data_IF_606780144213
#
_entry.id   IF_606780144213
#
_cell.length_a   1.000
_cell.length_b   1.000
_cell.length_c   1.000
_cell.angle_alpha   90.00
_cell.angle_beta   90.00
_cell.angle_gamma   90.00
#
_symmetry.space_group_name_H-M   'P 1'
#
loop_
_entity.id
_entity.type
_entity.pdbx_description
1 polymer ?
#
# COMPACT_ATOMS: atom_id res chain seq x y z
N UNK A 1 4.06 20.47 -1.59
CA UNK A 1 2.87 21.12 -0.90
C UNK A 1 4.27 21.44 0.04
N UNK A 2 4.60 22.77 0.53
CA UNK A 2 5.77 23.09 1.53
C UNK A 2 4.99 24.09 2.31
N UNK A 3 5.63 24.29 3.85
CA UNK A 3 3.93 24.66 4.88
C UNK A 3 5.81 26.42 4.83
N UNK A 4 4.37 26.96 5.02
CA UNK A 4 5.13 28.63 5.24
C UNK A 4 5.75 29.18 6.09
N UNK A 5 5.64 28.52 7.81
CA UNK A 5 5.96 28.71 8.95
C UNK A 5 7.42 27.36 9.16
N UNK A 6 7.49 26.53 8.47
CA UNK A 6 8.60 25.88 8.66
C UNK A 6 9.51 25.40 7.80
N UNK A 7 9.45 25.82 6.52
CA UNK A 7 9.93 25.58 5.70
C UNK A 7 9.91 24.29 4.83
N UNK A 8 11.35 24.33 4.06
CA UNK A 8 11.93 22.90 3.41
C UNK A 8 11.91 21.85 4.76
N UNK A 9 11.96 20.64 4.85
CA UNK A 9 12.38 19.22 5.89
C UNK A 9 12.74 18.24 4.97
N UNK A 10 13.35 17.59 6.00
CA UNK A 10 14.03 16.39 5.24
C UNK A 10 12.54 15.09 4.47
N UNK A 11 11.68 15.42 4.86
CA UNK A 11 10.77 14.67 4.74
C UNK A 11 9.79 15.64 2.84
N UNK A 12 9.96 16.63 3.18
CA UNK A 12 9.71 17.69 1.82
C UNK A 12 11.03 16.64 1.01
N UNK A 13 12.12 16.94 1.14
CA UNK A 13 13.38 16.48 -0.08
C UNK A 13 13.30 14.82 -0.06
N UNK A 14 13.07 13.78 0.46
CA UNK A 14 12.84 12.77 0.16
C UNK A 14 11.44 12.36 -0.63
N UNK A 15 10.39 13.38 -0.61
CA UNK A 15 9.52 13.31 -1.40
C UNK A 15 9.59 13.81 -2.48
N UNK A 16 10.43 14.72 -2.88
CA UNK A 16 10.89 15.25 -4.26
C UNK A 16 11.14 14.27 -4.89
N UNK A 17 12.62 13.70 -4.57
CA UNK A 17 13.55 12.86 -4.90
C UNK A 17 12.64 11.89 -5.84
N UNK A 18 11.66 11.19 -4.93
CA UNK A 18 10.99 10.15 -4.96
C UNK A 18 9.94 10.39 -6.57
N UNK A 19 9.58 11.54 -6.52
CA UNK A 19 8.77 12.58 -7.37
C UNK A 19 9.53 12.51 -8.52
N UNK A 20 10.76 12.92 -8.80
CA UNK A 20 11.78 13.05 -9.62
C UNK A 20 12.02 11.38 -10.43
N UNK A 21 12.46 10.71 -9.20
CA UNK A 21 12.64 9.50 -10.35
C UNK A 21 11.63 8.65 -10.54
N UNK A 22 10.43 8.92 -10.54
CA UNK A 22 9.58 8.65 -11.53
C UNK A 22 8.88 9.21 -12.30
N UNK A 23 9.47 10.84 -12.68
CA UNK A 23 9.03 11.37 -13.78
C UNK A 23 7.89 12.74 -13.45
N UNK A 24 7.65 12.44 -12.33
CA UNK A 24 5.95 13.50 -12.00
C UNK A 24 6.17 14.85 -11.99
N UNK A 25 5.35 15.16 -12.59
CA UNK A 25 5.08 16.54 -12.99
C UNK A 25 5.13 17.64 -11.24
N UNK A 26 5.83 18.28 -11.42
CA UNK A 26 6.10 19.08 -9.67
C UNK A 26 5.27 20.35 -10.02
N UNK A 27 4.18 20.54 -9.15
CA UNK A 27 3.71 21.69 -8.90
C UNK A 27 4.24 21.88 -7.74
N UNK A 28 4.58 23.51 -7.09
CA UNK A 28 4.87 23.81 -6.07
C UNK A 28 4.21 24.92 -5.72
N UNK A 29 3.89 24.39 -4.59
CA UNK A 29 2.81 25.30 -3.15
C UNK A 29 3.29 25.72 -2.31
N UNK A 30 3.03 26.33 -1.91
CA UNK A 30 3.54 27.49 -0.64
C UNK A 30 2.26 27.30 0.08
N UNK A 31 2.22 26.78 1.35
CA UNK A 31 0.69 26.50 2.28
C UNK A 31 0.69 27.54 4.10
N UNK A 32 -0.40 27.39 4.20
CA UNK A 32 -0.32 28.09 5.32
C UNK A 32 0.04 29.45 5.40
N UNK A 33 -0.07 30.39 3.87
CA UNK A 33 0.18 31.90 4.08
C UNK A 33 -0.62 32.89 4.81
N UNK A 34 -1.69 32.57 5.29
CA UNK A 34 -2.71 33.00 6.70
C UNK A 34 -1.94 33.02 7.97
N UNK A 35 -1.17 32.20 8.31
CA UNK A 35 -0.51 32.17 9.46
C UNK A 35 0.56 33.68 9.61
N UNK A 36 0.56 34.23 10.88
CA UNK A 36 1.24 35.53 11.31
C UNK A 36 3.12 34.88 11.05
N UNK A 37 3.04 33.60 11.66
CA UNK A 37 4.53 33.43 11.52
C UNK A 37 4.99 32.78 9.89
N UNK A 38 4.22 32.96 9.08
CA UNK A 38 4.57 32.59 7.26
C UNK A 38 5.93 33.43 6.99
N UNK A 39 6.84 32.82 6.39
CA UNK A 39 7.78 33.03 5.94
C UNK A 39 7.97 32.79 4.11
N UNK A 40 7.19 33.88 3.73
CA UNK A 40 6.50 33.42 3.06
C UNK A 40 7.81 33.30 1.57
N UNK A 41 8.39 34.96 1.86
CA UNK A 41 9.97 35.09 0.71
C UNK A 41 10.76 34.37 0.73
N UNK A 42 11.47 34.07 2.19
CA UNK A 42 12.40 33.09 2.39
C UNK A 42 11.97 31.69 1.76
N UNK A 43 10.81 31.37 2.41
CA UNK A 43 11.00 29.59 1.75
C UNK A 43 9.85 29.62 0.30
N UNK A 44 9.89 30.69 -0.40
CA UNK A 44 10.07 30.76 -1.91
C UNK A 44 11.42 31.01 -2.62
N UNK A 45 12.35 31.69 -1.99
CA UNK A 45 13.47 31.16 -2.31
C UNK A 45 14.31 30.13 -1.94
N UNK A 46 13.81 29.30 -0.80
CA UNK A 46 14.55 28.06 -0.55
C UNK A 46 14.07 27.03 -1.23
N UNK A 47 12.49 27.03 -2.05
CA UNK A 47 11.86 26.45 -2.87
C UNK A 47 12.70 26.20 -4.58
N UNK A 48 13.24 27.94 -4.84
CA UNK A 48 13.58 27.59 -6.02
C UNK A 48 14.85 27.32 -5.78
N UNK A 49 15.84 27.16 -5.08
CA UNK A 49 16.83 26.49 -4.85
C UNK A 49 16.75 25.29 -4.56
N UNK A 50 15.69 24.45 -4.33
CA UNK A 50 15.51 23.23 -4.02
C UNK A 50 15.38 22.50 -5.77
N UNK A 51 14.28 22.92 -6.44
CA UNK A 51 13.65 22.72 -7.40
C UNK A 51 14.26 22.57 -8.53
N UNK A 52 14.62 24.51 -8.93
CA UNK A 52 15.27 25.23 -9.85
C UNK A 52 14.15 25.53 -10.80
N UNK A 53 12.60 26.03 -10.22
CA UNK A 53 11.31 26.70 -10.44
C UNK A 53 11.66 28.22 -10.63
N UNK A 54 11.45 28.63 -11.47
CA UNK A 54 10.72 30.36 -11.79
C UNK A 54 10.23 30.45 -10.06
N UNK A 55 10.62 31.58 -9.56
CA UNK A 55 9.39 31.81 -8.33
C UNK A 55 8.02 32.04 -8.48
N UNK A 56 7.31 32.70 -9.59
CA UNK A 56 6.48 32.98 -9.99
C UNK A 56 5.13 31.54 -10.09
N UNK A 57 6.25 30.32 -10.27
CA UNK A 57 5.42 29.13 -10.60
C UNK A 57 4.84 28.24 -9.35
N UNK A 58 5.11 29.47 -7.89
CA UNK A 58 5.17 28.84 -6.75
C UNK A 58 4.08 29.59 -6.14
N UNK A 59 2.87 28.92 -6.55
CA UNK A 59 1.34 29.02 -5.88
C UNK A 59 1.55 29.26 -4.34
N UNK A 60 1.48 30.43 -4.23
CA UNK A 60 0.87 31.02 -2.53
C UNK A 60 -0.77 30.15 -2.21
N UNK A 61 -0.69 29.52 -1.18
CA UNK A 61 -2.27 28.61 -0.67
C UNK A 61 -2.43 28.98 0.57
N UNK A 62 -3.83 28.76 0.87
CA UNK A 62 -3.49 28.61 2.42
C UNK A 62 -5.20 27.95 2.38
N UNK A 63 -4.76 26.83 2.59
CA UNK A 63 -6.01 25.44 2.84
C UNK A 63 -6.98 25.97 3.50
N UNK A 64 -7.01 26.50 4.53
CA UNK A 64 -7.76 26.91 5.65
C UNK A 64 -8.69 27.99 5.01
N UNK A 65 -8.35 29.33 4.28
CA UNK A 65 -9.24 30.00 3.96
C UNK A 65 -9.55 30.03 2.65
N UNK A 66 -9.22 28.72 1.74
CA UNK A 66 -9.12 28.98 0.31
C UNK A 66 -8.47 29.64 -0.16
N UNK A 67 -7.53 30.34 -0.08
CA UNK A 67 -6.87 31.24 -1.19
C UNK A 67 -5.65 30.22 -1.83
N UNK A 68 -5.86 30.83 -2.63
CA UNK A 68 -4.62 29.87 -3.74
C UNK A 68 -5.09 28.57 -4.10
N UNK A 69 -6.20 28.17 -4.07
CA UNK A 69 -6.43 26.68 -4.09
C UNK A 69 -7.47 26.40 -5.91
N UNK A 70 -8.06 27.70 -5.90
CA UNK A 70 -8.27 27.60 -7.46
C UNK A 70 -7.31 27.63 -8.22
N UNK A 71 -6.20 28.10 -7.98
CA UNK A 71 -4.98 28.40 -9.13
C UNK A 71 -4.01 26.90 -8.58
N UNK A 72 -3.89 26.30 -7.81
CA UNK A 72 -3.76 25.01 -7.45
C UNK A 72 -4.72 23.97 -8.79
N UNK A 73 -6.04 24.26 -8.88
CA UNK A 73 -6.83 23.16 -9.48
C UNK A 73 -6.64 23.22 -10.71
N UNK A 74 -6.38 24.71 -11.24
CA UNK A 74 -5.90 25.00 -12.77
C UNK A 74 -4.27 24.70 -12.95
N UNK A 75 -3.61 24.80 -12.36
CA UNK A 75 -2.03 24.26 -12.53
C UNK A 75 -2.20 22.65 -12.43
N UNK A 76 -2.89 22.03 -12.02
CA UNK A 76 -3.24 20.67 -12.02
C UNK A 76 -4.13 20.08 -13.24
N UNK A 77 -4.94 20.81 -13.72
CA UNK A 77 -5.23 20.86 -15.08
C UNK A 77 -4.53 21.08 -16.17
N UNK A 78 -3.67 22.02 -16.13
CA UNK A 78 -3.33 22.27 -17.69
C UNK A 78 -1.47 21.92 -17.54
N UNK A 79 -1.48 21.64 -16.42
CA UNK A 79 0.37 21.10 -16.47
C UNK A 79 0.19 19.44 -16.25
N UNK A 80 -0.49 18.71 -15.47
CA UNK A 80 -0.39 17.36 -15.78
C UNK A 80 -0.85 16.59 -16.87
N UNK A 81 -0.19 15.78 -17.27
CA UNK A 81 -0.53 15.55 -18.83
C UNK A 81 -1.12 13.99 -18.26
N UNK A 82 -2.17 13.90 -19.20
CA UNK A 82 -3.29 13.52 -19.21
C UNK A 82 -2.50 11.58 -19.31
N UNK A 83 -3.36 10.34 -18.90
CA UNK A 83 -3.43 9.27 -18.34
C UNK A 83 -3.01 8.35 -19.71
N UNK A 84 -1.51 7.89 -20.38
CA UNK A 84 -1.25 7.33 -21.17
C UNK A 84 -1.84 5.88 -21.40
N UNK A 85 -1.67 5.39 -22.05
CA UNK A 85 -2.33 3.75 -23.04
C UNK A 85 -3.24 3.72 -23.95
N UNK A 86 -3.36 2.72 -24.41
CA UNK A 86 -4.10 2.42 -25.72
C UNK A 86 -5.67 1.58 -25.40
N UNK A 87 -6.74 2.42 -25.56
CA UNK A 87 -7.95 2.14 -25.48
C UNK A 87 -8.62 0.81 -26.43
N UNK A 88 -7.77 0.63 -27.65
CA UNK A 88 -7.97 -1.05 -28.08
C UNK A 88 -7.12 -2.32 -27.77
N UNK A 89 -5.95 -1.71 -26.93
CA UNK A 89 -5.19 -3.01 -26.08
C UNK A 89 -6.05 -4.12 -25.26
N UNK A 90 -5.27 -5.19 -25.29
CA UNK A 90 -5.74 -5.92 -24.27
C UNK A 90 -5.96 -5.36 -22.76
N UNK A 91 -6.79 -5.45 -22.56
CA UNK A 91 -7.42 -4.97 -20.75
C UNK A 91 -5.80 -5.65 -20.01
N UNK A 92 -5.30 -4.56 -19.68
CA UNK A 92 -4.69 -4.35 -17.77
C UNK A 92 -4.76 -3.44 -17.38
N UNK A 93 -5.54 -3.98 -16.27
CA UNK A 93 -5.49 -2.97 -15.39
C UNK A 93 -4.91 -3.25 -13.97
N UNK A 94 -4.02 -2.39 -13.36
CA UNK A 94 -3.21 -2.94 -12.05
C UNK A 94 -4.18 -2.72 -10.71
N UNK A 95 -4.47 -3.56 -9.87
CA UNK A 95 -5.22 -3.65 -8.62
C UNK A 95 -3.86 -2.98 -7.60
N UNK A 96 -4.70 -1.79 -7.07
CA UNK A 96 -3.90 -1.18 -6.31
C UNK A 96 -4.36 -0.90 -4.51
N UNK A 97 -5.25 -1.66 -4.61
CA UNK A 97 -5.95 -1.71 -2.84
C UNK A 97 -6.99 -2.30 -2.70
N UNK A 98 -7.75 -3.20 -1.73
CA UNK A 98 -8.82 -4.22 -1.84
C UNK A 98 -9.74 -3.54 -0.31
N UNK A 99 -10.63 -4.27 -0.23
CA UNK A 99 -11.28 -4.08 0.68
C UNK A 99 -12.66 -4.97 0.97
N UNK A 100 -12.56 -5.60 2.28
CA UNK A 100 -13.75 -7.12 2.47
C UNK A 100 -14.64 -5.91 2.78
N UNK A 101 -16.03 -6.64 1.92
CA UNK A 101 -17.53 -6.26 2.09
C UNK A 101 -18.00 -7.72 2.54
N UNK A 102 -18.95 -7.64 4.22
CA UNK A 102 -19.78 -8.89 4.25
C UNK A 102 -20.55 -9.48 3.30
N UNK A 103 -21.43 -8.10 2.21
CA UNK A 103 -22.61 -8.64 1.59
C UNK A 103 -22.12 -9.08 0.28
N UNK A 104 -21.08 -8.28 -0.34
CA UNK A 104 -20.59 -8.21 -1.55
C UNK A 104 -19.07 -9.32 -1.93
N UNK A 105 -18.71 -9.68 -0.60
CA UNK A 105 -17.24 -10.20 -0.76
C UNK A 105 -15.83 -9.06 -1.07
N UNK A 106 -15.22 -9.48 -1.98
CA UNK A 106 -14.09 -8.57 -1.69
C UNK A 106 -14.04 -7.33 -2.64
N UNK A 107 -14.11 -5.56 -2.74
CA UNK A 107 -14.09 -4.66 -4.05
C UNK A 107 -12.64 -4.69 -3.97
N UNK A 108 -12.28 -5.18 -5.15
CA UNK A 108 -10.77 -4.67 -5.40
C UNK A 108 -11.09 -3.24 -6.26
N UNK A 109 -9.80 -2.28 -6.04
CA UNK A 109 -9.79 -1.41 -6.40
C UNK A 109 -8.88 -1.53 -7.21
N UNK A 110 -8.67 -1.05 -8.66
CA UNK A 110 -7.94 -1.10 -9.83
C UNK A 110 -7.59 0.77 -10.75
N UNK A 111 -6.36 0.83 -11.57
CA UNK A 111 -6.53 1.95 -12.42
C UNK A 111 -6.06 0.90 -13.77
N UNK A 112 -6.91 1.29 -14.90
CA UNK A 112 -6.99 0.91 -16.14
C UNK A 112 -5.46 1.51 -16.84
N UNK A 113 -4.65 0.48 -17.56
CA UNK A 113 -3.22 0.93 -17.94
C UNK A 113 -3.77 1.01 -19.51
N UNK A 114 -4.27 -0.14 -20.21
CA UNK A 114 -4.34 -0.11 -21.54
C UNK A 114 -6.17 -1.09 -21.46
N UNK A 115 -6.56 -0.68 -22.37
CA UNK A 115 -7.98 -1.13 -22.86
C UNK A 115 -9.22 -0.77 -21.43
N UNK A 116 -10.12 -1.99 -22.02
CA UNK A 116 -11.28 -1.28 -20.98
C UNK A 116 -12.00 -2.58 -20.49
N UNK A 117 -12.72 -2.49 -19.22
CA UNK A 117 -13.84 -3.67 -18.79
C UNK A 117 -15.04 -3.47 -18.56
N UNK A 118 -15.92 -4.29 -19.22
CA UNK A 118 -16.99 -4.03 -19.06
C UNK A 118 -18.19 -4.78 -17.87
N UNK A 119 -19.03 -4.70 -17.19
CA UNK A 119 -20.02 -5.47 -16.38
C UNK A 119 -20.54 -6.33 -17.50
N UNK A 120 -20.02 -7.91 -16.51
CA UNK A 120 -20.54 -9.20 -17.40
C UNK A 120 -19.23 -9.36 -17.78
N UNK A 121 -17.96 -8.94 -18.45
CA UNK A 121 -16.83 -9.33 -18.97
C UNK A 121 -15.75 -10.74 -17.78
N UNK A 122 -15.57 -11.40 -18.72
CA UNK A 122 -14.89 -12.32 -18.00
C UNK A 122 -13.27 -12.19 -17.55
N UNK A 123 -12.91 -11.86 -16.53
CA UNK A 123 -11.42 -11.66 -16.15
C UNK A 123 -11.05 -12.70 -15.74
N UNK A 124 -9.13 -12.47 -15.73
CA UNK A 124 -8.27 -13.28 -15.03
C UNK A 124 -7.42 -11.95 -14.40
N UNK A 125 -6.69 -12.95 -13.22
CA UNK A 125 -6.18 -12.11 -12.07
C UNK A 125 -4.42 -12.98 -12.39
N UNK A 126 -3.76 -12.55 -12.99
CA UNK A 126 -2.54 -12.62 -13.72
C UNK A 126 -2.30 -13.70 -12.79
N UNK A 127 -1.67 -13.16 -11.42
CA UNK A 127 -0.61 -13.55 -10.40
C UNK A 127 -1.38 -15.22 -9.98
N UNK A 128 -2.71 -15.11 -9.46
CA UNK A 128 -3.25 -16.17 -8.91
C UNK A 128 -4.12 -17.31 -10.31
N UNK A 129 -3.88 -16.74 -11.41
CA UNK A 129 -4.42 -17.24 -12.29
C UNK A 129 -6.04 -17.49 -12.40
N UNK A 130 -6.48 -17.15 -11.30
CA UNK A 130 -8.58 -17.34 -11.27
C UNK A 130 -9.17 -16.36 -12.38
N UNK A 131 -10.10 -16.90 -12.24
CA UNK A 131 -10.65 -16.07 -13.54
C UNK A 131 -12.53 -15.81 -12.97
N UNK A 132 -12.63 -14.72 -12.93
CA UNK A 132 -14.28 -14.74 -12.70
C UNK A 132 -15.09 -13.23 -13.09
N UNK A 133 -16.08 -13.00 -13.43
CA UNK A 133 -17.11 -12.68 -14.00
C UNK A 133 -17.07 -10.88 -13.43
N UNK A 134 -16.70 -9.81 -14.06
CA UNK A 134 -17.09 -8.52 -13.40
C UNK A 134 -19.02 -8.26 -12.85
N UNK A 135 -18.93 -8.64 -11.90
CA UNK A 135 -20.74 -8.54 -11.59
C UNK A 135 -21.45 -6.97 -11.70
N UNK A 136 -19.82 -6.33 -11.15
CA UNK A 136 -19.97 -4.89 -10.65
C UNK A 136 -19.25 -4.34 -11.26
N UNK A 137 -18.83 -3.44 -11.96
CA UNK A 137 -17.84 -2.23 -12.17
C UNK A 137 -18.08 -0.80 -11.80
N UNK A 138 -17.39 -0.12 -11.46
CA UNK A 138 -17.43 1.63 -11.70
C UNK A 138 -16.26 2.49 -11.06
N UNK A 139 -16.53 3.70 -10.70
CA UNK A 139 -15.71 4.96 -10.15
C UNK A 139 -15.64 5.11 -9.09
N UNK A 140 -14.58 5.32 -8.32
CA UNK A 140 -14.53 6.03 -7.34
C UNK A 140 -14.82 7.82 -7.08
N UNK A 141 -15.99 7.95 -6.57
CA UNK A 141 -15.81 9.46 -6.27
C UNK A 141 -16.19 9.69 -4.61
N UNK A 142 -17.09 10.25 -3.91
CA UNK A 142 -17.40 10.19 -2.34
C UNK A 142 -17.98 9.29 -1.96
N UNK A 143 -18.31 8.34 -2.69
CA UNK A 143 -18.84 6.86 -2.96
C UNK A 143 -19.01 6.11 -4.37
N UNK A 144 -19.18 4.80 -4.22
CA UNK A 144 -19.27 4.10 -5.51
C UNK A 144 -19.93 4.07 -6.48
N UNK A 145 -19.62 4.45 -7.40
CA UNK A 145 -20.22 4.79 -9.02
C UNK A 145 -20.60 3.93 -9.49
N UNK A 146 -21.31 2.74 -9.31
CA UNK A 146 -21.72 1.71 -10.80
C UNK A 146 -21.53 1.91 -12.55
N UNK A 147 -20.73 1.95 -13.33
CA UNK A 147 -20.73 1.93 -14.81
C UNK A 147 -20.36 0.95 -15.42
N UNK A 148 -21.47 1.22 -16.83
CA UNK A 148 -21.10 0.24 -17.69
C UNK A 148 -20.13 -0.13 -18.29
N UNK A 149 -18.77 0.93 -18.34
CA UNK A 149 -17.91 0.80 -19.02
C UNK A 149 -16.46 1.51 -17.75
N UNK A 150 -15.48 1.04 -17.82
CA UNK A 150 -13.99 1.60 -17.15
C UNK A 150 -12.92 1.64 -17.97
N UNK A 151 -12.18 3.01 -18.44
CA UNK A 151 -11.66 2.61 -19.58
C UNK A 151 -10.31 3.10 -19.25
N UNK A 152 -8.81 2.74 -20.02
CA UNK A 152 -7.89 3.71 -19.96
C UNK A 152 -7.77 4.93 -19.36
N UNK A 153 -6.77 4.57 -18.64
CA UNK A 153 -6.65 5.99 -17.27
C UNK A 153 -7.56 6.19 -16.13
N UNK A 154 -8.80 5.53 -16.30
CA UNK A 154 -9.86 5.69 -15.57
C UNK A 154 -9.38 4.67 -14.49
N UNK A 155 -9.66 5.32 -13.11
CA UNK A 155 -9.54 4.40 -11.57
C UNK A 155 -11.04 4.04 -11.07
N UNK A 156 -10.96 2.88 -10.84
CA UNK A 156 -12.44 2.10 -10.57
C UNK A 156 -12.47 1.00 -9.72
N UNK A 157 -13.44 0.28 -9.93
CA UNK A 157 -13.57 -0.78 -8.82
C UNK A 157 -14.14 -1.81 -9.44
N UNK A 158 -13.66 -3.18 -9.26
CA UNK A 158 -14.78 -4.25 -9.42
C UNK A 158 -15.36 -5.41 -8.62
N UNK A 159 -16.18 -5.75 -8.38
CA UNK A 159 -16.90 -6.88 -7.38
C UNK A 159 -17.28 -7.94 -8.59
N UNK A 160 -16.94 -9.22 -7.56
CA UNK A 160 -16.72 -10.78 -8.67
C UNK A 160 -17.13 -11.59 -7.55
N UNK A 161 -17.67 -11.41 -6.29
CA UNK A 161 -17.91 -11.97 -5.58
C UNK A 161 -16.68 -13.07 -4.86
N UNK A 162 -15.61 -12.61 -5.14
CA UNK A 162 -14.50 -13.13 -4.28
C UNK A 162 -14.52 -13.19 -3.18
N UNK A 163 -14.72 -13.87 -2.01
CA UNK A 163 -14.75 -14.12 -0.61
C UNK A 163 -13.11 -14.83 0.31
N UNK A 164 -12.76 -15.13 -0.67
CA UNK A 164 -11.00 -15.52 -0.41
C UNK A 164 -10.06 -14.62 -0.07
N UNK A 165 -9.60 -13.98 0.63
CA UNK A 165 -8.62 -12.59 0.89
C UNK A 165 -7.51 -13.31 -0.48
N UNK A 166 -6.67 -14.34 -0.10
CA UNK A 166 -5.91 -15.07 -0.76
C UNK A 166 -5.88 -14.75 -2.54
N UNK A 167 -7.22 -14.37 -2.91
CA UNK A 167 -7.87 -14.80 -4.66
C UNK A 167 -7.23 -13.06 -4.27
N UNK A 168 -7.21 -12.24 -3.98
CA UNK A 168 -6.80 -10.76 -4.17
C UNK A 168 -5.48 -10.53 -3.71
N UNK A 169 -4.22 -10.36 -4.39
CA UNK A 169 -3.26 -9.13 -4.31
C UNK A 169 -3.10 -8.32 -4.65
N UNK A 170 -2.63 -7.18 -4.29
CA UNK A 170 -2.20 -5.82 -4.69
C UNK A 170 -0.98 -5.65 -5.50
N UNK A 171 -0.94 -5.18 -6.29
CA UNK A 171 0.08 -4.95 -7.16
C UNK A 171 -0.04 -6.42 -8.37
N UNK A 172 -1.46 -7.16 -8.26
CA UNK A 172 -1.54 -7.86 -9.50
C UNK A 172 -2.52 -6.80 -10.75
N UNK A 173 -2.75 -7.92 -11.59
CA UNK A 173 -3.16 -7.45 -12.94
C UNK A 173 -4.84 -8.11 -13.42
N UNK A 174 -5.75 -7.87 -13.56
CA UNK A 174 -6.06 -7.72 -14.56
C UNK A 174 -6.46 -7.66 -15.68
N UNK A 175 -6.45 -8.88 -16.24
CA UNK A 175 -7.19 -8.95 -17.75
C UNK A 175 -8.45 -10.10 -18.20
N UNK A 176 -8.16 -10.14 -19.54
CA UNK A 176 -9.89 -10.71 -20.31
C UNK A 176 -9.46 -11.99 -20.46
N UNK A 177 -10.14 -12.93 -20.32
CA UNK A 177 -9.99 -14.35 -20.09
C UNK A 177 -9.99 -14.62 -21.67
N UNK A 178 -10.49 -14.15 -22.58
CA UNK A 178 -10.77 -14.20 -23.93
C UNK A 178 -9.70 -13.40 -24.98
N UNK A 179 -9.33 -12.16 -24.48
CA UNK A 179 -8.21 -11.88 -24.48
C UNK A 179 -7.12 -11.12 -24.13
N UNK A 180 -6.04 -12.12 -23.60
CA UNK A 180 -5.27 -11.75 -22.30
C UNK A 180 -3.93 -10.49 -22.59
N UNK A 181 -3.83 -9.61 -21.69
CA UNK A 181 -2.41 -9.34 -22.05
C UNK A 181 -1.12 -10.64 -21.85
N UNK A 182 -0.01 -9.89 -22.96
CA UNK A 182 0.90 -11.07 -22.53
C UNK A 182 1.94 -10.47 -21.43
N UNK A 183 1.78 -9.82 -20.80
CA UNK A 183 3.03 -9.67 -19.54
C UNK A 183 1.89 -8.62 -18.59
N UNK A 184 2.04 -8.85 -17.29
CA UNK A 184 1.83 -8.64 -15.84
C UNK A 184 2.36 -6.95 -15.94
N UNK A 185 1.54 -5.61 -15.50
CA UNK A 185 2.22 -4.57 -14.89
C UNK A 185 2.82 -4.37 -14.40
N UNK A 186 4.02 -4.16 -13.94
CA UNK A 186 4.99 -4.22 -13.10
C UNK A 186 4.40 -3.68 -12.04
N UNK A 187 4.16 -4.13 -11.00
CA UNK A 187 3.64 -4.06 -9.60
C UNK A 187 4.38 -3.67 -9.06
N UNK A 188 3.80 -3.81 -7.61
CA UNK A 188 4.12 -3.38 -6.12
C UNK A 188 5.73 -4.79 -5.85
N UNK A 189 6.52 -4.14 -5.38
CA UNK A 189 7.70 -5.12 -4.95
C UNK A 189 7.37 -5.82 -4.10
N UNK A 190 7.67 -6.75 -3.49
CA UNK A 190 7.18 -7.46 -2.07
C UNK A 190 8.28 -7.12 -1.09
N UNK A 191 7.83 -6.17 -0.37
CA UNK A 191 8.09 -5.68 1.05
C UNK A 191 8.48 -7.16 1.85
N UNK A 192 9.70 -6.53 2.53
CA UNK A 192 10.29 -8.02 3.22
C UNK A 192 10.06 -7.09 4.92
N UNK A 193 9.14 -8.03 5.45
CA UNK A 193 9.08 -8.00 7.00
C UNK A 193 10.71 -7.72 7.59
N UNK A 194 10.84 -6.51 8.70
CA UNK A 194 11.82 -6.21 9.13
C UNK A 194 12.16 -6.56 10.54
N UNK A 195 10.65 -6.57 11.37
CA UNK A 195 10.29 -7.37 12.71
C UNK A 195 9.12 -8.46 13.01
N UNK A 196 9.64 -8.75 13.37
CA UNK A 196 8.53 -10.29 13.95
C UNK A 196 8.53 -10.30 15.30
N UNK A 197 6.92 -10.01 15.77
CA UNK A 197 6.42 -10.48 16.95
C UNK A 197 5.08 -11.57 16.80
N UNK A 198 4.84 -11.81 17.90
CA UNK A 198 3.79 -12.97 18.22
C UNK A 198 3.07 -12.22 18.86
N UNK A 199 1.38 -12.15 17.81
CA UNK A 199 0.24 -12.02 18.03
C UNK A 199 -0.90 -12.92 18.53
N UNK A 200 -1.16 -12.93 19.73
CA UNK A 200 -2.28 -14.11 20.67
C UNK A 200 -3.65 -12.89 20.51
N UNK A 201 -4.87 -14.00 21.25
CA UNK A 201 -5.90 -13.63 21.45
C UNK A 201 -5.99 -13.37 23.13
N UNK A 202 -6.72 -12.63 23.31
CA UNK A 202 -7.08 -12.43 24.92
C UNK A 202 -7.31 -13.41 25.69
N UNK A 203 -8.39 -13.94 25.13
CA UNK A 203 -8.92 -15.38 24.96
C UNK A 203 -8.79 -16.65 24.19
N UNK A 204 -8.82 -17.41 24.53
CA UNK A 204 -8.10 -18.37 23.69
C UNK A 204 -9.06 -18.76 22.10
N UNK A 205 -10.51 -18.58 22.68
CA UNK A 205 -11.95 -18.78 22.20
C UNK A 205 -11.90 -18.39 20.96
N UNK A 206 -11.27 -16.84 21.02
CA UNK A 206 -11.03 -16.30 20.21
C UNK A 206 -9.87 -16.18 18.97
N UNK A 207 -9.46 -17.45 18.70
CA UNK A 207 -7.98 -17.39 17.46
C UNK A 207 -8.82 -17.27 15.97
N UNK A 208 -9.93 -18.26 16.18
CA UNK A 208 -10.50 -18.03 14.33
C UNK A 208 -11.36 -16.63 14.26
N UNK A 209 -11.46 -15.98 15.47
CA UNK A 209 -11.55 -14.55 15.03
C UNK A 209 -10.43 -13.71 14.46
N UNK A 210 -9.65 -13.67 15.48
CA UNK A 210 -8.08 -13.36 14.95
C UNK A 210 -7.31 -13.58 13.58
N UNK A 211 -7.56 -14.79 13.52
CA UNK A 211 -7.14 -15.38 11.64
C UNK A 211 -7.80 -14.49 10.98
N UNK A 212 -9.71 -14.47 10.95
CA UNK A 212 -10.38 -13.59 9.95
C UNK A 212 -10.14 -12.39 10.01
N UNK A 213 -9.31 -11.95 10.92
CA UNK A 213 -9.32 -10.16 11.10
C UNK A 213 -8.06 -10.14 10.80
N UNK A 214 -6.93 -10.90 10.63
CA UNK A 214 -5.39 -10.61 10.05
C UNK A 214 -5.67 -10.84 8.60
N UNK A 215 -6.48 -11.99 7.75
CA UNK A 215 -6.93 -12.15 6.66
C UNK A 215 -7.12 -11.24 6.11
N UNK A 216 -8.36 -10.41 6.71
CA UNK A 216 -9.26 -8.88 5.94
C UNK A 216 -7.81 -8.16 6.35
N UNK A 217 -7.06 -8.19 6.91
CA UNK A 217 -6.45 -6.92 7.34
C UNK A 217 -5.23 -6.95 6.19
N UNK A 218 -4.96 -8.35 6.05
CA UNK A 218 -3.58 -8.44 4.53
C UNK A 218 -4.18 -8.01 3.46
N UNK A 219 -5.50 -8.18 2.84
CA UNK A 219 -6.03 -7.47 1.88
C UNK A 219 -5.79 -5.92 1.26
N UNK A 220 -5.36 -5.14 2.23
CA UNK A 220 -5.19 -3.35 1.99
C UNK A 220 -3.82 -3.43 2.82
N UNK A 221 -3.06 -4.66 3.51
CA UNK A 221 -1.78 -4.36 3.98
C UNK A 221 -0.89 -5.61 3.29
N UNK A 222 -0.21 -5.61 2.17
CA UNK A 222 0.04 -6.73 1.41
C UNK A 222 1.92 -6.89 2.25
N UNK A 223 1.92 -6.07 3.07
CA UNK A 223 3.53 -6.08 3.84
C UNK A 223 3.25 -6.93 4.72
N UNK A 224 1.81 -7.00 5.51
CA UNK A 224 1.62 -7.84 6.69
C UNK A 224 1.88 -9.34 6.29
N UNK A 225 2.40 -10.40 7.05
CA UNK A 225 2.67 -11.44 6.92
C UNK A 225 2.41 -12.37 8.61
N UNK A 226 1.71 -13.55 8.06
CA UNK A 226 1.64 -13.90 9.51
C UNK A 226 1.32 -15.20 9.38
N UNK A 227 1.97 -16.31 9.98
CA UNK A 227 1.83 -18.03 9.83
C UNK A 227 1.33 -18.44 11.44
N UNK A 228 0.73 -19.49 11.64
CA UNK A 228 0.02 -20.40 12.60
C UNK A 228 1.35 -20.12 14.14
N UNK A 229 1.32 -19.72 15.34
CA UNK A 229 2.03 -19.59 15.91
C UNK A 229 1.48 -20.13 17.30
N UNK A 230 2.16 -21.07 18.69
CA UNK A 230 1.48 -21.56 19.66
C UNK A 230 2.56 -21.45 20.75
N UNK A 231 2.18 -20.76 21.56
CA UNK A 231 3.19 -20.48 22.86
C UNK A 231 2.52 -21.41 24.33
N UNK A 232 3.19 -22.15 25.04
CA UNK A 232 3.01 -22.76 25.92
C UNK A 232 2.02 -22.02 27.11
N UNK A 233 2.38 -20.52 27.36
CA UNK A 233 1.95 -19.48 27.90
C UNK A 233 0.91 -18.91 27.48
N UNK A 234 0.66 -18.66 26.30
CA UNK A 234 -0.23 -17.44 25.79
C UNK A 234 -1.38 -18.65 24.64
N UNK A 235 -1.36 -19.79 24.49
CA UNK A 235 -2.05 -20.74 23.56
C UNK A 235 -1.78 -20.88 22.25
N UNK A 236 -2.70 -20.31 21.33
CA UNK A 236 -2.69 -20.28 19.66
C UNK A 236 -2.84 -18.47 19.47
N UNK A 237 -1.71 -18.66 18.12
CA UNK A 237 -1.68 -17.11 17.92
C UNK A 237 -1.15 -17.37 16.71
N UNK A 238 -0.76 -15.90 16.07
CA UNK A 238 0.74 -15.42 14.94
C UNK A 238 1.54 -15.37 15.22
N UNK A 239 3.11 -16.04 14.16
CA UNK A 239 3.53 -15.28 14.21
C UNK A 239 3.70 -14.10 12.47
N UNK A 240 3.72 -13.04 13.18
CA UNK A 240 3.72 -12.00 12.23
C UNK A 240 4.80 -11.20 12.10
N UNK A 241 4.83 -10.77 10.66
CA UNK A 241 6.28 -10.09 10.03
C UNK A 241 5.59 -8.83 9.74
N UNK A 242 6.41 -7.72 10.04
CA UNK A 242 5.77 -5.71 10.47
C UNK A 242 7.26 -5.27 9.30
N UNK A 243 6.73 -4.13 8.95
CA UNK A 243 7.93 -3.39 8.17
C UNK A 243 8.69 -2.53 9.04
N UNK A 244 8.25 -2.56 10.45
CA UNK A 244 8.54 -2.00 12.11
C UNK A 244 8.03 -1.56 13.21
N UNK A 245 8.23 -1.03 14.25
CA UNK A 245 7.72 -0.99 15.32
C UNK A 245 6.75 -0.17 15.22
N UNK A 246 6.34 0.90 14.30
CA UNK A 246 5.13 1.80 14.25
C UNK A 246 4.11 1.04 13.19
N UNK A 247 4.73 -0.15 12.00
CA UNK A 247 4.00 -0.74 11.69
C UNK A 247 2.89 -1.72 12.56
N UNK A 248 3.85 -2.65 13.58
CA UNK A 248 3.37 -3.41 14.19
C UNK A 248 2.00 -2.73 15.33
N UNK A 249 2.22 -1.43 15.95
CA UNK A 249 1.50 -0.67 16.54
C UNK A 249 -0.30 -0.51 15.59
N UNK A 250 -0.04 0.39 14.56
CA UNK A 250 -0.72 0.26 13.17
C UNK A 250 -1.66 -1.20 13.67
N UNK A 251 -1.32 -1.75 12.96
CA UNK A 251 -2.10 -3.22 13.16
C UNK A 251 -2.62 -3.58 14.56
N UNK A 252 -2.43 -3.63 15.31
CA UNK A 252 -2.94 -3.56 16.83
C UNK A 252 -3.95 -2.91 17.07
N UNK A 253 -4.11 -1.07 16.44
CA UNK A 253 -4.98 -0.39 16.63
C UNK A 253 -5.70 -0.94 16.28
N UNK A 254 -5.51 -1.55 14.77
CA UNK A 254 -6.70 -1.45 13.45
C UNK A 254 -7.48 -2.82 14.19
N UNK A 255 -6.59 -3.81 14.48
CA UNK A 255 -7.44 -5.14 15.11
C UNK A 255 -8.33 -4.72 16.19
N UNK A 256 -8.15 -3.81 17.48
CA UNK A 256 -8.80 -3.11 17.85
C UNK A 256 -10.18 -2.28 17.40
N UNK A 257 -10.05 -1.28 16.78
CA UNK A 257 -10.88 -0.25 16.23
C UNK A 257 -11.54 -0.88 14.99
N UNK A 258 -11.27 -1.75 14.23
CA UNK A 258 -12.41 -2.53 13.30
C UNK A 258 -12.53 -3.66 13.29
N UNK A 259 -12.02 -4.68 14.42
CA UNK A 259 -12.34 -6.09 14.28
C UNK A 259 -12.90 -6.01 15.91
N UNK A 260 -12.89 -4.68 17.02
CA UNK A 260 -12.81 -4.78 18.41
C UNK A 260 -11.92 -6.22 19.13
N UNK A 261 -11.34 -6.67 18.26
CA UNK A 261 -10.19 -7.28 18.89
C UNK A 261 -8.99 -7.26 19.67
N UNK A 262 -8.86 -7.51 21.07
CA UNK A 262 -7.70 -7.56 21.54
C UNK A 262 -7.11 -8.36 21.97
N UNK A 263 -5.33 -8.05 21.58
CA UNK A 263 -4.46 -8.74 21.27
C UNK A 263 -3.07 -8.83 22.08
N UNK A 264 -2.51 -9.81 22.57
CA UNK A 264 -1.23 -9.75 23.13
C UNK A 264 -0.17 -9.56 22.49
N UNK A 265 0.89 -8.90 22.21
CA UNK A 265 1.94 -9.23 21.64
C UNK A 265 2.93 -9.37 22.02
N UNK A 266 4.14 -10.24 21.29
CA UNK A 266 5.38 -10.76 22.26
C UNK A 266 6.55 -9.51 21.85
N UNK A 267 7.29 -9.77 22.61
CA UNK A 267 8.37 -8.72 22.40
C UNK A 267 8.78 -8.51 21.06
N UNK A 268 9.22 -7.79 19.92
CA UNK A 268 9.88 -7.47 18.90
C UNK A 268 11.04 -8.37 18.60
N UNK A 269 11.33 -9.08 17.71
CA UNK A 269 12.85 -8.90 17.23
C UNK A 269 12.88 -9.19 16.13
N UNK A 270 14.17 -9.13 15.56
CA UNK A 270 14.75 -9.55 14.04
C UNK A 270 14.76 -10.45 13.17
N UNK A 271 14.82 -10.54 11.80
CA UNK A 271 15.57 -11.67 11.45
C UNK A 271 17.15 -11.95 11.63
N UNK A 272 17.75 -13.25 12.12
CA UNK A 272 19.19 -13.14 12.18
C UNK A 272 19.66 -13.96 10.61
N UNK A 273 20.63 -14.08 10.43
CA UNK A 273 21.59 -14.68 9.56
C UNK A 273 22.09 -15.31 9.79
N UNK A 274 21.84 -17.02 9.77
CA UNK A 274 22.31 -18.38 10.55
C UNK A 274 23.47 -19.00 9.91
N UNK A 275 24.70 -18.76 10.43
CA UNK A 275 25.40 -19.38 9.16
C UNK A 275 25.87 -21.03 9.64
N UNK A 276 25.95 -21.85 8.93
CA UNK A 276 26.24 -23.41 9.24
C UNK A 276 27.58 -23.92 8.89
N UNK A 277 28.08 -24.84 9.88
CA UNK A 277 29.44 -25.26 9.31
C UNK A 277 29.19 -26.09 8.22
N UNK A 278 28.25 -26.12 7.69
CA UNK A 278 28.46 -26.46 5.95
C UNK A 278 28.11 -25.72 5.23
N UNK A 279 28.21 -24.18 5.79
CA UNK A 279 28.52 -23.18 4.65
C UNK A 279 26.96 -22.85 4.26
N UNK A 280 26.10 -23.49 4.69
CA UNK A 280 24.95 -23.10 4.37
C UNK A 280 24.07 -21.49 5.17
N UNK A 281 23.64 -20.91 4.32
CA UNK A 281 22.95 -19.69 5.45
C UNK A 281 21.58 -19.52 5.46
N UNK A 282 20.93 -19.81 6.58
CA UNK A 282 19.67 -19.80 6.97
C UNK A 282 19.21 -18.48 7.45
N UNK A 283 17.76 -18.08 6.95
CA UNK A 283 17.62 -16.76 7.53
C UNK A 283 16.22 -17.68 8.73
N UNK A 284 16.62 -16.74 9.99
CA UNK A 284 16.19 -17.77 11.19
C UNK A 284 15.06 -16.57 11.60
N UNK A 285 13.62 -16.50 11.54
CA UNK A 285 12.74 -15.01 12.56
C UNK A 285 12.30 -15.46 13.70
N UNK A 286 11.97 -17.08 13.66
CA UNK A 286 11.65 -17.79 15.10
C UNK A 286 12.75 -18.42 16.08
N UNK A 287 13.08 -17.94 17.32
CA UNK A 287 13.88 -18.79 17.50
C UNK A 287 13.72 -20.24 17.38
N UNK A 288 12.77 -21.18 17.35
CA UNK A 288 12.37 -22.38 17.43
C UNK A 288 12.85 -22.92 15.85
N UNK A 289 13.28 -22.35 15.44
CA UNK A 289 14.27 -22.34 14.10
C UNK A 289 15.30 -22.44 13.70
N UNK A 290 16.06 -22.35 15.16
CA UNK A 290 17.40 -22.44 14.82
C UNK A 290 18.19 -23.92 14.90
N UNK A 291 18.89 -24.15 14.40
CA UNK A 291 19.39 -25.47 13.97
C UNK A 291 20.27 -25.76 15.29
N UNK A 292 20.54 -27.12 15.53
CA UNK A 292 21.18 -27.39 16.92
C UNK A 292 22.68 -26.72 16.92
N UNK A 293 23.01 -26.44 18.44
CA UNK A 293 23.96 -25.07 18.72
C UNK A 293 25.53 -26.15 17.87
N UNK A 294 26.11 -27.21 17.54
CA UNK A 294 26.91 -27.64 17.11
C UNK A 294 26.88 -27.79 15.27
N UNK A 295 25.93 -27.24 14.85
CA UNK A 295 25.73 -26.70 13.72
C UNK A 295 25.70 -25.38 13.08
N UNK A 296 25.80 -24.56 14.56
CA UNK A 296 26.00 -23.29 14.26
C UNK A 296 27.83 -22.37 13.70
N UNK A 297 27.97 -21.87 12.68
CA UNK A 297 29.14 -21.05 12.54
C UNK A 297 29.24 -19.70 13.52
N UNK A 298 28.32 -19.32 12.55
CA UNK A 298 28.07 -17.69 13.03
C UNK A 298 26.36 -17.26 13.17
N UNK A 299 26.46 -16.51 13.81
CA UNK A 299 24.67 -15.90 13.91
C UNK A 299 25.17 -14.08 13.42
N UNK A 300 24.92 -13.48 12.36
CA UNK A 300 24.63 -11.89 12.02
C UNK A 300 22.79 -11.69 12.09
N UNK A 301 23.29 -10.50 13.07
CA UNK A 301 21.86 -9.74 13.31
C UNK A 301 22.04 -8.75 12.46
N UNK A 302 20.46 -8.15 12.03
CA UNK A 302 20.90 -6.82 11.17
C UNK A 302 21.02 -5.55 12.20
N UNK A 303 21.99 -4.88 11.88
CA UNK A 303 22.06 -3.54 12.70
C UNK A 303 21.31 -2.37 12.21
N UNK A 304 20.79 -1.67 13.16
CA UNK A 304 19.20 -0.98 13.08
C UNK A 304 19.67 0.00 12.89
#
# INVERSE_FOLDING_TARGET
VVDATQGIQAQTISNLYLALEHDLTIIPVLNKIDMDAAMIEEVKDQIVDLIGCDRDEIISASAKTGIGVDEILHAIIERVPSPVGDEDAPLQALIFDSVFNSFRGIIAYFKVKNGSIRKGDKVKFFATGKEYVADEIGVLKLSMHPRSEVKTGDVGYIISGIKTATEVKVGDTITHVERPCKEAIAGFEDVKPMVFAGLYPVSTDEYEELRSSMEKLQLNDASLTFEPESSMALGFGFRCGFLGLLHMEIIQERLYREFDMDVITTVPNVSFNVYTTKNEVMQVHNPSGLPAPNLIDRVEEPYI
#
